data_IF_191134713557
#
_entry.id   IF_191134713557
#
_cell.length_a   1.000
_cell.length_b   1.000
_cell.length_c   1.000
_cell.angle_alpha   90.00
_cell.angle_beta   90.00
_cell.angle_gamma   90.00
#
_symmetry.space_group_name_H-M   'P 1'
#
loop_
_entity.id
_entity.type
_entity.pdbx_description
1 polymer ?
#
# COMPACT_ATOMS: atom_id res chain seq x y z
N UNK A 1 11.01 77.23 30.86
CA UNK A 1 10.36 77.48 29.66
C UNK A 1 10.92 76.25 29.01
N UNK A 2 10.12 75.61 28.50
CA UNK A 2 8.92 75.94 27.69
C UNK A 2 7.99 74.78 26.99
N UNK A 3 6.61 74.36 27.44
CA UNK A 3 5.52 73.87 26.84
C UNK A 3 5.96 72.34 25.83
N UNK A 4 5.30 71.57 26.61
CA UNK A 4 3.89 70.57 25.95
C UNK A 4 3.55 70.65 24.67
N UNK A 5 3.22 69.78 24.01
CA UNK A 5 2.24 68.76 23.17
C UNK A 5 1.65 67.78 23.61
N UNK A 6 0.41 67.79 23.74
CA UNK A 6 -0.30 66.25 24.06
C UNK A 6 -0.70 66.16 22.42
N UNK A 7 -0.74 64.71 22.03
CA UNK A 7 -1.75 64.32 20.69
C UNK A 7 -1.82 62.79 21.25
N UNK A 8 -3.30 62.61 21.04
CA UNK A 8 -4.33 61.38 20.83
C UNK A 8 -4.18 59.77 20.79
N UNK A 9 -5.08 59.47 21.31
CA UNK A 9 -5.40 58.10 20.53
C UNK A 9 -5.81 57.98 19.13
N UNK A 10 -5.48 57.00 18.97
CA UNK A 10 -5.66 55.99 17.71
C UNK A 10 -6.07 54.97 18.03
N UNK A 11 -6.83 53.32 18.55
CA UNK A 11 -7.51 52.98 18.63
C UNK A 11 -7.12 52.00 16.94
N UNK A 12 -6.06 51.34 16.88
CA UNK A 12 -6.23 50.39 15.26
C UNK A 12 -6.38 48.45 15.73
N UNK A 13 -7.79 48.67 16.49
CA UNK A 13 -8.44 47.36 16.05
C UNK A 13 -7.97 46.80 15.07
N UNK A 14 -7.15 46.39 14.29
CA UNK A 14 -6.94 45.49 13.19
C UNK A 14 -7.25 44.33 13.67
N UNK A 15 -8.29 43.88 13.63
CA UNK A 15 -9.45 42.85 13.02
C UNK A 15 -8.74 41.87 12.07
N UNK A 16 -7.59 41.08 12.25
CA UNK A 16 -7.04 39.72 11.76
C UNK A 16 -7.96 38.64 12.28
N UNK A 17 -9.35 38.42 12.31
CA UNK A 17 -9.29 37.10 12.76
C UNK A 17 -10.66 36.89 11.58
N UNK A 18 -10.78 36.86 10.35
CA UNK A 18 -10.97 36.28 8.93
C UNK A 18 -9.79 34.90 8.76
N UNK A 19 -9.97 33.89 9.93
CA UNK A 19 -9.62 32.60 9.22
C UNK A 19 -11.09 32.70 8.49
N UNK A 20 -10.25 32.86 7.24
CA UNK A 20 -11.43 32.07 6.27
C UNK A 20 -11.84 30.56 6.35
N UNK A 21 -13.35 30.43 6.80
CA UNK A 21 -13.30 29.01 7.16
C UNK A 21 -14.10 28.66 5.55
N UNK A 22 -12.53 27.82 4.83
CA UNK A 22 -12.99 27.32 3.95
C UNK A 22 -13.72 25.86 3.99
N UNK A 23 -14.88 26.13 2.76
CA UNK A 23 -16.12 25.91 3.30
C UNK A 23 -16.01 24.33 3.22
N UNK A 24 -16.53 23.66 4.40
CA UNK A 24 -16.39 21.94 4.76
C UNK A 24 -17.20 21.34 3.60
N UNK A 25 -16.82 20.39 2.70
CA UNK A 25 -17.32 19.39 1.79
C UNK A 25 -17.68 18.35 2.36
N UNK A 26 -18.85 18.34 1.50
CA UNK A 26 -19.51 16.53 2.35
C UNK A 26 -19.30 15.47 0.81
N UNK A 27 -18.35 14.52 1.10
CA UNK A 27 -18.14 13.73 0.50
C UNK A 27 -19.22 12.25 0.10
N UNK A 28 -19.38 12.17 1.65
CA UNK A 28 -21.01 10.99 1.66
C UNK A 28 -21.86 11.85 2.60
N UNK A 29 -23.15 11.17 2.14
CA UNK A 29 -24.48 11.68 3.01
C UNK A 29 -24.96 10.28 3.08
N UNK A 30 -25.29 9.80 4.18
CA UNK A 30 -26.54 8.86 4.32
C UNK A 30 -28.04 9.43 5.21
N UNK A 31 -27.93 10.64 5.46
CA UNK A 31 -28.97 11.51 6.12
C UNK A 31 -28.70 11.30 7.50
N UNK A 32 -29.89 10.96 8.24
CA UNK A 32 -29.85 10.85 9.63
C UNK A 32 -29.18 9.77 10.26
N UNK A 33 -28.10 8.94 9.21
CA UNK A 33 -27.58 7.66 9.87
C UNK A 33 -26.30 8.49 10.16
N UNK A 34 -25.82 9.83 8.88
CA UNK A 34 -24.34 10.10 9.25
C UNK A 34 -23.90 10.88 7.78
N UNK A 35 -22.42 11.17 7.68
CA UNK A 35 -22.33 11.50 6.78
C UNK A 35 -20.19 11.81 6.89
N UNK A 36 -19.44 11.62 5.47
CA UNK A 36 -18.35 11.64 5.75
C UNK A 36 -17.91 13.03 5.47
N UNK A 37 -17.11 13.79 6.05
CA UNK A 37 -16.70 15.27 5.75
C UNK A 37 -15.11 15.43 5.78
N UNK A 38 -15.18 16.46 4.99
CA UNK A 38 -13.52 16.71 4.47
C UNK A 38 -13.78 18.28 5.19
N UNK A 39 -12.90 18.54 6.14
CA UNK A 39 -12.85 20.05 6.85
C UNK A 39 -11.61 20.19 6.87
N UNK A 40 -11.17 21.46 5.74
CA UNK A 40 -9.61 21.67 5.91
C UNK A 40 -9.07 22.51 6.88
N UNK A 41 -7.83 22.18 7.29
CA UNK A 41 -7.07 22.86 8.30
C UNK A 41 -6.00 24.37 7.85
N UNK A 42 -5.86 24.73 9.01
CA UNK A 42 -4.89 26.00 8.53
C UNK A 42 -3.28 25.59 7.90
N UNK A 43 -2.81 24.43 8.28
CA UNK A 43 -1.81 23.92 7.61
C UNK A 43 -2.02 22.94 6.69
N UNK A 44 -1.73 23.17 5.21
CA UNK A 44 -1.96 22.41 4.20
C UNK A 44 -2.23 21.14 4.12
N UNK A 45 -3.60 20.85 4.79
CA UNK A 45 -4.42 19.71 4.90
C UNK A 45 -5.58 19.36 5.19
N UNK A 46 -6.14 18.23 5.28
CA UNK A 46 -7.96 17.86 5.34
C UNK A 46 -7.85 17.34 6.58
N UNK A 47 -9.19 16.94 7.54
CA UNK A 47 -9.23 16.15 8.07
C UNK A 47 -10.64 15.33 7.36
N UNK A 48 -10.56 14.05 7.46
CA UNK A 48 -11.75 13.23 7.00
C UNK A 48 -12.28 13.08 8.26
N UNK A 49 -13.82 12.97 8.13
CA UNK A 49 -14.96 12.98 9.55
C UNK A 49 -15.42 12.28 9.07
N UNK A 50 -15.96 10.81 9.83
CA UNK A 50 -17.12 10.42 9.73
C UNK A 50 -17.79 10.89 11.27
N UNK A 51 -19.40 11.70 10.80
CA UNK A 51 -19.95 12.74 11.57
C UNK A 51 -21.73 11.52 11.83
N UNK A 52 -21.71 11.20 12.67
CA UNK A 52 -23.28 10.71 13.24
C UNK A 52 -23.49 11.87 14.55
N UNK A 53 -25.13 12.13 14.56
CA UNK A 53 -25.68 12.21 15.47
C UNK A 53 -24.64 13.52 16.21
N UNK A 54 -23.69 14.61 15.50
CA UNK A 54 -22.93 14.95 16.05
C UNK A 54 -22.07 14.96 17.05
N UNK A 55 -21.76 13.75 16.82
CA UNK A 55 -20.17 13.05 17.66
C UNK A 55 -19.19 12.44 16.12
N UNK A 56 -18.04 12.77 16.63
CA UNK A 56 -17.18 12.45 15.20
C UNK A 56 -16.53 10.67 16.13
N UNK A 57 -17.25 9.35 15.51
CA UNK A 57 -17.12 8.31 15.51
C UNK A 57 -15.16 7.87 15.24
N UNK A 58 -14.84 8.65 14.42
CA UNK A 58 -13.62 8.31 13.51
C UNK A 58 -12.96 9.62 12.53
N UNK A 59 -11.76 9.58 12.56
CA UNK A 59 -11.28 10.70 11.45
C UNK A 59 -10.09 9.93 11.16
N UNK A 60 -9.46 10.53 9.98
CA UNK A 60 -8.40 10.80 9.38
C UNK A 60 -7.64 11.81 9.05
N UNK A 61 -6.80 12.36 8.36
CA UNK A 61 -5.59 13.42 8.39
C UNK A 61 -4.85 12.46 6.76
N UNK A 62 -4.82 13.93 6.05
CA UNK A 62 -3.93 13.47 4.45
C UNK A 62 -3.61 15.46 4.03
N UNK A 63 -3.49 15.40 3.04
CA UNK A 63 -3.01 16.63 2.28
C UNK A 63 -4.62 16.98 1.47
N UNK A 64 -5.02 15.58 1.04
CA UNK A 64 -5.73 15.74 -0.20
C UNK A 64 -6.87 14.28 0.20
N UNK A 65 -7.93 14.85 0.50
CA UNK A 65 -9.19 13.38 -0.05
C UNK A 65 -10.58 13.41 -1.22
N UNK A 66 -10.61 12.34 -1.81
CA UNK A 66 -11.28 12.43 -2.62
C UNK A 66 -12.32 11.34 -2.65
N UNK A 67 -13.59 11.27 -3.25
CA UNK A 67 -14.32 10.31 -3.54
C UNK A 67 -13.45 9.44 -4.51
N UNK A 68 -13.64 8.06 -3.95
CA UNK A 68 -12.97 7.04 -4.64
C UNK A 68 -13.68 6.71 -5.75
N UNK A 69 -13.40 6.53 -7.14
CA UNK A 69 -14.06 6.43 -8.09
C UNK A 69 -15.59 7.36 -8.65
N UNK A 70 -15.32 8.83 -8.05
CA UNK A 70 -16.62 9.25 -8.46
C UNK A 70 -17.99 9.08 -7.30
N UNK A 71 -17.35 7.72 -6.36
CA UNK A 71 -18.18 7.01 -5.32
C UNK A 71 -19.05 5.98 -5.71
N UNK A 72 -18.28 5.16 -6.74
CA UNK A 72 -18.70 4.29 -6.93
C UNK A 72 -18.43 3.24 -5.97
N UNK A 73 -19.43 1.98 -5.86
CA UNK A 73 -19.99 1.22 -5.09
C UNK A 73 -18.62 0.12 -5.34
N UNK A 74 -18.02 -0.28 -3.91
CA UNK A 74 -17.30 -0.84 -3.66
C UNK A 74 -18.19 -2.25 -3.07
N UNK A 75 -18.11 -3.26 -3.54
CA UNK A 75 -18.70 -4.77 -3.52
C UNK A 75 -17.86 -5.29 -2.17
N UNK A 76 -19.18 -5.56 -0.96
CA UNK A 76 -17.84 -5.87 0.54
C UNK A 76 -18.64 -7.38 0.73
N UNK A 77 -19.53 -7.61 -0.34
CA UNK A 77 -20.17 -8.88 0.29
C UNK A 77 -21.17 -9.63 -0.71
N UNK A 78 -21.69 -10.18 -0.43
CA UNK A 78 -22.86 -10.63 -1.17
C UNK A 78 -23.98 -9.42 -0.57
N UNK A 79 -24.70 -8.56 -1.50
CA UNK A 79 -25.45 -7.48 -1.10
C UNK A 79 -25.05 -6.54 -0.31
N UNK A 80 -23.33 -6.31 0.03
CA UNK A 80 -23.11 -5.55 0.90
C UNK A 80 -22.28 -4.31 -0.09
N UNK A 81 -22.38 -3.47 0.09
CA UNK A 81 -21.34 -2.03 -0.68
C UNK A 81 -21.03 -1.48 0.63
N UNK A 82 -19.83 -0.64 -0.17
CA UNK A 82 -18.86 0.15 0.98
C UNK A 82 -18.72 1.50 -0.53
N UNK A 83 -18.35 2.65 0.04
CA UNK A 83 -18.42 3.58 -0.30
C UNK A 83 -16.64 4.35 -0.18
N UNK A 84 -15.77 4.60 -1.19
CA UNK A 84 -14.76 4.50 -0.67
C UNK A 84 -14.30 6.07 -0.94
N UNK A 85 -13.23 6.57 0.11
CA UNK A 85 -12.67 7.84 0.42
C UNK A 85 -11.07 8.21 0.37
N UNK A 86 -10.43 8.26 -0.93
CA UNK A 86 -8.88 8.23 -0.73
C UNK A 86 -8.33 9.36 -0.05
N UNK A 87 -7.20 9.42 0.41
CA UNK A 87 -6.07 10.26 1.12
C UNK A 87 -4.74 10.43 0.58
N UNK A 88 -4.73 11.32 0.06
CA UNK A 88 -3.33 11.74 -0.46
C UNK A 88 -2.56 12.58 0.82
N UNK A 89 -1.53 12.05 1.55
CA UNK A 89 -1.06 12.49 2.56
C UNK A 89 -0.07 13.35 2.10
N UNK A 90 0.56 13.64 1.22
CA UNK A 90 1.69 14.28 0.33
C UNK A 90 2.81 14.30 0.66
N UNK A 91 3.72 14.77 -0.19
CA UNK A 91 5.46 14.38 -0.03
C UNK A 91 6.20 13.99 -1.18
N UNK A 92 7.17 13.94 -1.33
CA UNK A 92 8.27 13.23 -2.12
C UNK A 92 8.11 11.84 -2.82
N UNK A 93 7.35 11.05 -1.66
CA UNK A 93 7.01 9.36 -1.75
C UNK A 93 5.37 9.32 -1.71
N UNK A 94 4.39 10.34 -1.68
CA UNK A 94 3.39 10.55 -2.17
C UNK A 94 2.04 9.22 -1.73
N UNK A 95 2.29 9.01 -0.45
CA UNK A 95 1.71 7.64 0.10
C UNK A 95 -0.22 8.47 0.14
N UNK A 96 -0.73 6.86 -1.02
CA UNK A 96 -2.35 6.97 -0.57
C UNK A 96 -2.88 5.98 0.08
N UNK A 97 -4.17 6.45 0.86
CA UNK A 97 -4.89 5.34 1.57
C UNK A 97 -6.23 5.35 1.00
N UNK A 98 -6.80 4.15 1.18
CA UNK A 98 -8.04 4.18 0.88
C UNK A 98 -9.24 3.91 2.29
N UNK A 99 -9.99 4.76 2.65
CA UNK A 99 -11.13 4.95 3.71
C UNK A 99 -12.42 3.76 2.91
N UNK A 100 -12.86 2.97 3.68
CA UNK A 100 -14.06 2.69 2.98
C UNK A 100 -15.19 2.55 4.34
N UNK A 101 -16.18 3.08 3.96
CA UNK A 101 -17.39 3.46 4.86
C UNK A 101 -18.56 2.54 4.13
N UNK A 102 -19.17 1.13 5.29
CA UNK A 102 -20.17 0.49 4.94
C UNK A 102 -21.19 2.01 4.98
N UNK A 103 -22.17 1.77 3.83
CA UNK A 103 -23.72 2.21 3.92
C UNK A 103 -24.90 1.02 3.96
N UNK A 104 -25.64 0.82 5.25
CA UNK A 104 -26.85 0.50 4.98
C UNK A 104 -27.77 0.74 5.75
N UNK A 105 -28.54 -0.58 6.24
CA UNK A 105 -29.63 -0.27 7.23
C UNK A 105 -29.42 0.20 8.73
N UNK A 106 -28.35 -0.55 9.02
CA UNK A 106 -27.55 -0.19 10.65
C UNK A 106 -26.92 1.50 10.24
N UNK A 107 -26.74 2.17 9.06
CA UNK A 107 -26.16 3.23 9.13
C UNK A 107 -24.68 3.47 8.18
N UNK A 108 -24.47 4.68 8.77
CA UNK A 108 -22.86 4.64 8.17
C UNK A 108 -21.80 4.43 9.07
N UNK A 109 -20.74 3.83 8.40
CA UNK A 109 -19.59 3.35 9.58
C UNK A 109 -18.44 2.84 8.66
N UNK A 110 -17.01 3.31 9.31
CA UNK A 110 -15.90 3.31 9.16
C UNK A 110 -15.33 1.93 9.20
N UNK A 111 -15.05 0.92 7.96
CA UNK A 111 -14.98 -0.21 7.82
C UNK A 111 -13.06 -0.60 7.39
N UNK A 112 -12.53 0.26 6.91
CA UNK A 112 -11.21 -0.11 6.48
C UNK A 112 -10.30 0.77 5.96
N UNK A 113 -9.37 1.08 6.73
CA UNK A 113 -8.29 2.21 5.85
C UNK A 113 -6.95 1.18 5.17
N UNK A 114 -6.99 1.42 3.89
CA UNK A 114 -5.69 0.52 3.67
C UNK A 114 -5.27 1.56 3.04
N UNK A 115 -4.03 1.01 2.90
CA UNK A 115 -2.28 1.80 2.54
C UNK A 115 -2.07 1.53 0.87
N UNK A 116 -2.07 2.38 0.28
CA UNK A 116 -1.40 2.11 -0.88
C UNK A 116 -0.61 2.40 -1.88
N UNK A 117 0.52 2.59 -0.48
CA UNK A 117 1.89 3.29 -1.18
C UNK A 117 1.89 4.48 -2.27
N UNK A 118 2.94 4.54 -3.04
CA UNK A 118 2.63 5.32 -4.08
C UNK A 118 1.54 5.36 -5.06
N UNK A 119 1.04 3.83 -4.99
CA UNK A 119 0.22 4.00 -5.76
C UNK A 119 -1.30 4.71 -6.57
N UNK A 120 -1.73 4.97 -7.18
CA UNK A 120 -3.09 5.87 -7.14
C UNK A 120 -4.21 4.67 -6.80
N UNK A 121 -5.09 4.82 -6.72
CA UNK A 121 -6.47 4.14 -5.96
C UNK A 121 -6.78 4.10 -7.33
N UNK A 122 -7.01 3.94 -8.73
CA UNK A 122 -7.35 3.26 -9.65
C UNK A 122 -6.93 1.87 -9.66
N UNK A 123 -5.76 1.50 -9.26
CA UNK A 123 -5.22 0.78 -9.08
C UNK A 123 -6.04 -1.25 -8.06
N UNK A 124 -7.00 -0.07 -7.38
CA UNK A 124 -7.56 -0.95 -6.79
C UNK A 124 -8.83 -1.68 -7.92
N UNK A 125 -8.57 -3.13 -8.30
CA UNK A 125 -9.55 -4.05 -8.59
C UNK A 125 -10.39 -4.43 -7.18
N UNK A 126 -11.75 -4.31 -8.11
CA UNK A 126 -13.49 -4.74 -7.46
C UNK A 126 -13.32 -6.58 -7.95
N UNK A 127 -13.16 -7.04 -7.33
CA UNK A 127 -13.45 -8.56 -7.94
C UNK A 127 -14.69 -9.08 -8.34
N UNK A 128 -14.69 -9.73 -9.24
CA UNK A 128 -16.11 -10.47 -9.60
C UNK A 128 -16.79 -10.98 -8.41
N UNK A 129 -18.25 -11.19 -8.51
CA UNK A 129 -18.46 -11.89 -7.57
C UNK A 129 -18.41 -13.21 -7.47
N UNK A 130 -18.23 -13.99 -6.07
CA UNK A 130 -18.00 -15.14 -5.85
C UNK A 130 -16.16 -14.98 -5.78
N UNK A 131 -15.22 -13.90 -5.86
CA UNK A 131 -13.96 -13.54 -5.65
C UNK A 131 -13.65 -12.94 -4.27
N UNK A 132 -12.28 -12.23 -4.01
CA UNK A 132 -12.00 -11.74 -2.90
C UNK A 132 -12.44 -10.24 -2.93
N UNK A 133 -12.82 -9.36 -1.85
CA UNK A 133 -13.81 -8.87 -2.05
C UNK A 133 -12.94 -7.50 -2.97
N UNK A 134 -11.51 -7.15 -2.37
CA UNK A 134 -10.87 -6.15 -2.96
C UNK A 134 -8.87 -7.03 -2.66
N UNK A 135 -8.37 -6.50 -4.02
CA UNK A 135 -7.08 -6.70 -4.21
C UNK A 135 -6.31 -5.70 -3.96
N UNK A 136 -5.27 -5.94 -3.00
CA UNK A 136 -4.53 -4.58 -2.53
C UNK A 136 -3.25 -4.73 -2.89
N UNK A 137 -1.94 -4.15 -3.62
CA UNK A 137 -0.88 -4.42 -3.51
C UNK A 137 -0.26 -3.61 -1.95
N UNK A 138 0.73 -4.62 -1.93
CA UNK A 138 1.71 -4.17 -0.77
C UNK A 138 2.94 -3.33 -0.89
N UNK A 139 3.02 -1.76 -0.61
CA UNK A 139 3.61 -1.21 -0.99
C UNK A 139 5.42 -1.33 0.26
N UNK A 140 5.41 -2.01 0.89
CA UNK A 140 6.58 -2.22 1.32
C UNK A 140 7.51 -2.43 0.49
N UNK A 141 7.72 -3.47 -0.46
CA UNK A 141 8.97 -3.55 -1.30
C UNK A 141 9.07 -2.54 -2.34
N UNK A 142 8.14 -0.85 -2.21
CA UNK A 142 8.40 -0.04 -2.91
C UNK A 142 9.48 0.94 -2.89
N UNK A 143 9.99 1.26 -3.53
CA UNK A 143 12.04 1.63 -3.86
C UNK A 143 12.67 0.51 -3.15
N UNK A 144 12.50 -0.34 -3.63
CA UNK A 144 13.60 -1.38 -3.26
C UNK A 144 15.04 -1.12 -3.84
N UNK A 145 15.70 -0.78 -2.74
CA UNK A 145 17.38 -0.58 -2.67
C UNK A 145 17.96 -2.09 -3.02
N UNK A 146 17.53 -2.84 -3.41
CA UNK A 146 18.81 -4.13 -3.63
C UNK A 146 19.80 -3.58 -3.89
N UNK A 147 21.13 -4.66 -3.55
CA UNK A 147 22.43 -4.22 -3.91
C UNK A 147 22.73 -4.00 -5.26
N UNK A 148 21.81 -4.13 -5.96
CA UNK A 148 21.81 -3.75 -7.32
C UNK A 148 20.44 -3.08 -7.61
N UNK A 149 20.58 -1.60 -7.19
CA UNK A 149 19.81 -0.64 -6.98
C UNK A 149 19.12 -0.71 -8.69
N UNK A 150 17.51 -1.02 -8.53
CA UNK A 150 16.46 -1.49 -9.50
C UNK A 150 15.80 -0.43 -9.62
N UNK A 151 15.19 0.85 -9.23
CA UNK A 151 13.72 1.71 -9.14
C UNK A 151 13.10 0.63 -9.55
N UNK A 152 13.02 -0.92 -9.41
CA UNK A 152 11.98 -1.29 -9.58
C UNK A 152 11.13 -1.58 -8.33
N UNK A 153 9.53 -1.23 -8.56
CA UNK A 153 8.91 -1.56 -7.69
C UNK A 153 8.14 -2.71 -7.22
N UNK A 154 8.85 -3.29 -6.80
CA UNK A 154 7.53 -4.71 -6.40
C UNK A 154 6.37 -4.32 -5.21
N UNK A 155 5.69 -4.58 -5.70
CA UNK A 155 3.94 -4.44 -4.94
C UNK A 155 3.71 -5.65 -5.22
N UNK A 156 3.33 -6.93 -4.18
CA UNK A 156 2.67 -8.14 -4.20
C UNK A 156 1.42 -8.09 -3.87
N UNK A 157 0.66 -8.50 -4.53
CA UNK A 157 -0.79 -8.08 -4.21
C UNK A 157 -1.53 -9.33 -3.02
N UNK A 158 -2.01 -8.67 -2.07
CA UNK A 158 -2.73 -8.89 -0.98
C UNK A 158 -4.67 -9.34 -1.32
N UNK A 159 -5.27 -10.80 -1.36
CA UNK A 159 -6.34 -10.56 -1.46
C UNK A 159 -6.85 -10.07 -0.16
N UNK A 160 -8.15 -9.34 -0.28
CA UNK A 160 -9.41 -9.18 1.25
C UNK A 160 -10.19 -10.02 0.85
N UNK A 161 -11.02 -10.57 1.85
CA UNK A 161 -12.46 -10.95 1.95
C UNK A 161 -12.98 -10.07 2.65
N UNK A 162 -14.38 -10.02 2.85
CA UNK A 162 -15.06 -9.67 4.21
C UNK A 162 -15.76 -10.47 4.79
N UNK A 163 -15.77 -10.66 6.27
CA UNK A 163 -16.17 -11.27 7.32
C UNK A 163 -17.71 -11.02 7.58
N UNK A 164 -18.22 -9.98 6.96
CA UNK A 164 -19.62 -9.60 7.46
C UNK A 164 -19.28 -8.47 8.47
N UNK A 165 -18.19 -7.88 8.96
CA UNK A 165 -17.44 -6.96 9.89
C UNK A 165 -16.45 -6.30 9.72
N UNK A 166 -15.48 -6.79 8.96
CA UNK A 166 -13.96 -6.22 8.83
C UNK A 166 -13.61 -7.13 7.41
N UNK A 167 -12.81 -5.73 6.90
CA UNK A 167 -11.90 -6.33 5.35
C UNK A 167 -10.76 -7.51 6.32
N UNK A 168 -10.32 -8.32 5.52
CA UNK A 168 -9.48 -9.11 6.34
C UNK A 168 -8.70 -10.08 5.31
N UNK A 169 -7.15 -9.90 5.07
CA UNK A 169 -6.09 -10.71 4.47
C UNK A 169 -6.98 -11.82 4.05
N UNK A 170 -7.41 -12.50 2.91
CA UNK A 170 -7.79 -13.77 2.31
C UNK A 170 -6.41 -14.75 2.01
N UNK A 171 -6.17 -15.36 3.62
CA UNK A 171 -5.15 -16.48 3.40
C UNK A 171 -5.07 -17.76 2.62
N UNK A 172 -6.43 -18.04 2.33
CA UNK A 172 -6.70 -19.07 1.02
C UNK A 172 -6.79 -18.54 0.10
N UNK A 173 -7.08 -17.47 -0.08
CA UNK A 173 -6.50 -16.66 -2.14
C UNK A 173 -5.43 -16.21 -2.11
N UNK A 174 -4.62 -16.42 -0.62
CA UNK A 174 -3.23 -15.64 -1.26
C UNK A 174 -2.18 -17.06 -1.39
N UNK A 175 -2.71 -18.38 -0.96
CA UNK A 175 -1.78 -19.30 -1.02
C UNK A 175 -2.29 -20.23 -2.61
N UNK A 176 -1.17 -20.05 -3.48
CA UNK A 176 -1.47 -20.25 -5.07
C UNK A 176 -0.28 -21.34 -5.22
N UNK A 177 -0.65 -22.71 -6.41
CA UNK A 177 0.47 -23.45 -6.91
C UNK A 177 1.69 -22.21 -6.81
N UNK A 178 3.02 -23.09 -6.74
CA UNK A 178 4.61 -22.33 -7.02
C UNK A 178 4.38 -21.65 -8.33
N UNK A 179 3.87 -22.53 -9.74
CA UNK A 179 4.00 -22.75 -10.83
C UNK A 179 3.09 -20.84 -10.75
N UNK A 180 1.99 -20.70 -10.47
CA UNK A 180 1.51 -19.48 -10.32
C UNK A 180 1.86 -18.08 -9.98
N UNK A 181 2.83 -18.33 -8.87
CA UNK A 181 3.50 -17.66 -8.04
C UNK A 181 5.39 -16.99 -8.72
N UNK A 182 5.39 -18.04 -9.52
CA UNK A 182 6.79 -17.97 -10.57
C UNK A 182 6.41 -17.30 -11.75
N UNK A 183 5.62 -16.65 -11.92
CA UNK A 183 4.46 -15.65 -13.62
C UNK A 183 4.18 -14.70 -12.89
N UNK A 184 2.95 -13.88 -13.44
CA UNK A 184 2.65 -12.78 -13.40
C UNK A 184 2.24 -13.04 -11.91
N UNK A 185 1.33 -13.75 -11.01
CA UNK A 185 0.42 -13.82 -10.00
C UNK A 185 0.89 -12.58 -9.17
N UNK A 186 1.68 -12.57 -8.82
CA UNK A 186 2.06 -11.60 -7.19
C UNK A 186 2.04 -10.07 -7.75
N UNK A 187 2.19 -9.86 -9.31
CA UNK A 187 2.27 -8.44 -9.84
C UNK A 187 0.57 -8.24 -10.68
N UNK A 188 0.24 -9.17 -11.09
CA UNK A 188 -1.09 -9.34 -11.62
C UNK A 188 -2.44 -8.46 -10.48
N UNK A 189 -2.29 -7.13 -11.35
CA UNK A 189 -3.71 -6.55 -11.58
C UNK A 189 -3.41 -4.62 -11.27
N UNK A 190 -2.04 -4.47 -11.15
CA UNK A 190 -1.44 -2.84 -11.10
C UNK A 190 -0.66 -2.42 -11.78
N UNK A 191 -1.04 -2.66 -13.26
CA UNK A 191 -0.49 -2.63 -14.48
C UNK A 191 -1.96 -1.37 -15.23
N UNK A 192 -1.87 -0.07 -14.34
CA UNK A 192 -2.33 0.84 -15.28
C UNK A 192 -2.79 0.63 -16.97
N UNK A 193 -4.35 1.01 -17.06
CA UNK A 193 -4.81 0.35 -19.12
C UNK A 193 -3.61 0.84 -20.00
N UNK A 194 -2.90 2.08 -19.95
CA UNK A 194 -1.46 1.98 -20.50
C UNK A 194 -0.57 1.29 -20.59
N UNK A 195 -0.27 0.07 -19.62
CA UNK A 195 1.07 -0.55 -19.30
C UNK A 195 0.42 -1.84 -20.56
N UNK A 196 1.69 -2.66 -20.39
CA UNK A 196 1.25 -3.66 -21.44
C UNK A 196 0.80 -5.07 -20.62
N UNK A 197 0.28 -5.71 -20.28
CA UNK A 197 -0.13 -6.70 -19.56
C UNK A 197 1.26 -7.46 -19.16
N UNK A 198 0.84 -8.04 -17.38
CA UNK A 198 2.06 -8.55 -16.79
C UNK A 198 2.89 -9.53 -17.58
N UNK A 199 2.43 -10.70 -18.49
CA UNK A 199 2.73 -11.66 -19.15
C UNK A 199 4.07 -11.19 -20.34
N UNK A 200 3.84 -9.52 -20.52
CA UNK A 200 4.66 -9.33 -21.12
C UNK A 200 5.92 -8.50 -21.06
N UNK A 201 5.48 -7.97 -19.61
CA UNK A 201 6.61 -7.00 -18.88
C UNK A 201 7.78 -7.59 -18.11
N UNK A 202 7.19 -9.19 -17.52
CA UNK A 202 7.60 -10.00 -17.14
C UNK A 202 8.06 -11.41 -17.44
N UNK A 203 8.81 -11.83 -16.57
CA UNK A 203 9.37 -13.25 -17.12
C UNK A 203 8.48 -14.78 -16.62
N UNK A 204 8.09 -15.67 -17.29
CA UNK A 204 7.00 -16.37 -16.46
C UNK A 204 7.51 -17.35 -16.65
N UNK A 205 7.56 -18.73 -15.57
CA UNK A 205 8.41 -19.99 -15.52
C UNK A 205 7.44 -21.17 -15.17
N UNK A 206 7.02 -22.04 -15.80
CA UNK A 206 6.59 -23.50 -16.02
C UNK A 206 6.73 -23.85 -14.32
N UNK A 207 8.29 -23.92 -14.09
CA UNK A 207 8.34 -24.23 -12.48
C UNK A 207 9.91 -24.06 -12.10
N UNK A 208 10.11 -24.23 -10.87
CA UNK A 208 11.22 -23.53 -10.57
C UNK A 208 12.82 -23.89 -10.81
N UNK A 209 12.94 -25.00 -11.28
CA UNK A 209 13.72 -25.59 -11.88
C UNK A 209 14.16 -25.04 -13.34
N UNK A 210 13.22 -24.66 -13.90
CA UNK A 210 13.00 -23.89 -15.36
C UNK A 210 13.37 -22.59 -15.02
N UNK A 211 13.04 -21.54 -13.72
CA UNK A 211 13.52 -20.40 -13.39
C UNK A 211 14.72 -20.32 -12.97
N UNK A 212 15.20 -21.26 -11.97
CA UNK A 212 16.86 -21.56 -12.14
C UNK A 212 17.69 -21.82 -12.86
N UNK A 213 17.24 -22.44 -14.15
CA UNK A 213 17.65 -22.71 -15.37
C UNK A 213 18.20 -21.20 -15.82
N UNK A 214 17.31 -20.87 -16.23
CA UNK A 214 17.17 -19.65 -17.20
C UNK A 214 17.95 -18.12 -16.05
N UNK A 215 17.52 -17.99 -15.24
CA UNK A 215 18.01 -16.71 -14.47
C UNK A 215 19.56 -17.07 -14.42
N UNK A 216 20.50 -18.42 -13.88
CA UNK A 216 21.68 -19.13 -13.69
C UNK A 216 22.29 -18.68 -15.06
N UNK A 217 22.08 -18.79 -15.90
CA UNK A 217 22.05 -18.80 -17.69
C UNK A 217 22.28 -17.24 -18.10
N UNK A 218 21.76 -16.54 -17.15
CA UNK A 218 21.67 -14.91 -17.79
C UNK A 218 23.01 -14.62 -17.01
N UNK A 219 23.27 -13.03 -18.00
CA UNK A 219 24.69 -12.69 -17.36
C UNK A 219 24.80 -11.51 -16.14
N UNK A 220 25.25 -12.18 -15.53
CA UNK A 220 25.53 -11.53 -13.84
C UNK A 220 26.49 -10.44 -14.27
N UNK A 221 27.13 -10.09 -14.85
CA UNK A 221 28.26 -9.20 -14.76
C UNK A 221 27.23 -7.60 -15.55
N UNK A 222 26.22 -8.17 -16.01
CA UNK A 222 25.05 -6.82 -16.30
C UNK A 222 24.97 -5.59 -14.96
N UNK A 223 25.81 -4.60 -15.52
CA UNK A 223 25.09 -3.65 -14.60
C UNK A 223 23.65 -3.53 -14.24
N UNK A 224 23.73 -2.96 -12.78
CA UNK A 224 22.05 -2.95 -12.17
C UNK A 224 21.66 -1.03 -12.91
N UNK A 225 20.49 -1.36 -13.62
CA UNK A 225 19.80 0.20 -14.40
C UNK A 225 20.09 -0.24 -15.37
N UNK A 226 20.81 -1.53 -16.34
CA UNK A 226 20.91 -1.46 -17.60
C UNK A 226 19.13 -1.81 -18.42
N UNK A 227 19.16 -1.40 -19.83
CA UNK A 227 17.81 -1.80 -20.46
C UNK A 227 17.72 -3.43 -19.92
N UNK A 228 18.65 -4.53 -19.47
CA UNK A 228 18.40 -5.61 -18.93
C UNK A 228 18.32 -5.99 -17.56
N UNK A 229 17.12 -6.51 -17.12
CA UNK A 229 16.75 -6.57 -15.94
C UNK A 229 18.40 -7.51 -15.17
N UNK A 230 19.06 -6.87 -14.16
CA UNK A 230 20.02 -8.04 -13.50
C UNK A 230 19.15 -9.32 -12.86
N UNK A 231 19.74 -10.51 -12.96
CA UNK A 231 19.20 -11.66 -13.07
C UNK A 231 18.92 -12.01 -10.96
N UNK A 232 19.60 -11.27 -10.43
CA UNK A 232 19.37 -11.56 -9.01
C UNK A 232 18.39 -10.68 -8.94
N UNK A 233 18.03 -9.20 -9.74
CA UNK A 233 16.91 -8.71 -8.85
C UNK A 233 15.76 -9.78 -9.56
N UNK A 234 15.71 -10.30 -10.74
CA UNK A 234 14.55 -11.36 -10.84
C UNK A 234 14.44 -12.33 -10.20
N UNK A 235 15.66 -12.86 -9.65
CA UNK A 235 15.39 -13.78 -8.76
C UNK A 235 14.44 -13.84 -7.13
N UNK A 236 14.83 -11.98 -6.99
CA UNK A 236 14.58 -11.42 -5.79
C UNK A 236 13.01 -11.08 -5.98
N UNK A 237 12.61 -10.61 -7.05
CA UNK A 237 10.80 -10.74 -7.27
C UNK A 237 9.91 -12.01 -6.94
N UNK A 238 10.82 -13.00 -8.01
CA UNK A 238 10.17 -14.17 -7.79
C UNK A 238 10.23 -15.24 -6.49
N UNK A 239 11.32 -14.74 -5.66
CA UNK A 239 11.09 -14.86 -4.19
C UNK A 239 10.41 -14.51 -3.15
N UNK A 240 10.04 -12.97 -3.39
CA UNK A 240 8.43 -12.39 -2.94
C UNK A 240 7.37 -12.55 -3.17
N UNK A 241 6.94 -13.34 -4.28
CA UNK A 241 6.12 -13.82 -5.18
C UNK A 241 5.62 -14.80 -4.34
N UNK A 242 6.85 -15.90 -4.45
CA UNK A 242 6.76 -17.16 -3.79
C UNK A 242 6.19 -17.27 -2.24
N UNK A 243 7.07 -16.05 -1.59
CA UNK A 243 6.39 -16.22 -0.17
C UNK A 243 5.09 -15.86 -0.05
N UNK A 244 4.38 -14.54 -0.30
CA UNK A 244 2.98 -14.24 -0.81
C UNK A 244 1.86 -15.12 -1.07
N UNK A 245 2.67 -15.97 -1.85
CA UNK A 245 1.87 -17.21 -2.54
C UNK A 245 1.94 -18.60 -1.38
N UNK A 246 3.09 -18.29 -0.51
CA UNK A 246 2.87 -19.38 0.92
C UNK A 246 3.83 -20.54 0.80
N UNK A 247 4.86 -20.35 -0.38
CA UNK A 247 6.28 -20.86 -0.39
C UNK A 247 7.57 -20.50 -0.11
N UNK A 248 7.65 -20.05 1.12
CA UNK A 248 8.74 -19.10 1.43
C UNK A 248 10.14 -20.06 1.37
N UNK A 249 9.96 -21.18 1.50
CA UNK A 249 11.02 -22.06 1.60
C UNK A 249 11.74 -22.37 0.09
N UNK A 250 10.57 -22.67 -0.89
CA UNK A 250 10.58 -22.59 -1.84
C UNK A 250 11.86 -21.30 -2.72
N UNK A 251 10.97 -20.01 -2.09
CA UNK A 251 11.76 -18.66 -2.45
C UNK A 251 13.36 -18.90 -2.10
N UNK A 252 13.60 -19.42 -0.68
CA UNK A 252 15.01 -19.30 -0.50
C UNK A 252 15.89 -20.68 -1.20
N UNK A 253 15.13 -21.27 -1.60
CA UNK A 253 16.01 -22.34 -2.64
C UNK A 253 16.28 -21.83 -3.97
N UNK A 254 15.33 -21.11 -4.40
CA UNK A 254 15.31 -20.45 -5.59
C UNK A 254 16.48 -19.16 -5.36
N UNK A 255 16.83 -18.09 -4.60
CA UNK A 255 17.60 -17.31 -4.32
C UNK A 255 18.91 -17.64 -4.37
N UNK A 256 18.82 -18.83 -3.14
CA UNK A 256 20.12 -19.27 -3.10
C UNK A 256 20.83 -20.48 -4.55
N UNK A 257 20.17 -20.78 -5.07
CA UNK A 257 20.52 -21.46 -6.33
C UNK A 257 20.77 -20.74 -7.33
N UNK A 258 20.03 -19.46 -7.36
CA UNK A 258 20.06 -18.57 -8.41
C UNK A 258 21.49 -17.89 -8.62
N UNK A 259 21.75 -17.01 -7.61
CA UNK A 259 23.09 -16.97 -6.92
C UNK A 259 24.27 -17.37 -7.44
N UNK A 260 25.55 -16.66 -8.36
CA UNK A 260 26.84 -17.77 -8.39
C UNK A 260 27.34 -17.56 -6.98
N UNK A 261 28.38 -19.16 -6.74
CA UNK A 261 29.28 -18.69 -5.62
C UNK A 261 30.32 -17.65 -5.78
N UNK A 262 30.25 -17.25 -4.46
CA UNK A 262 31.15 -15.63 -4.44
C UNK A 262 30.60 -14.50 -5.13
N UNK A 263 29.68 -14.26 -5.53
CA UNK A 263 28.93 -13.38 -6.18
C UNK A 263 28.29 -12.61 -5.00
N UNK A 264 28.48 -10.96 -4.50
CA UNK A 264 28.33 -10.11 -3.42
C UNK A 264 26.74 -10.32 -3.75
N UNK A 265 26.14 -9.78 -2.56
CA UNK A 265 24.62 -9.16 -2.36
C UNK A 265 23.85 -10.00 -1.87
N UNK A 266 23.91 -11.70 -2.14
CA UNK A 266 22.95 -12.79 -1.65
C UNK A 266 22.16 -12.36 0.08
N UNK A 267 23.41 -12.56 1.22
CA UNK A 267 22.96 -12.35 2.53
C UNK A 267 22.50 -10.94 2.61
N UNK A 268 22.65 -9.78 2.12
CA UNK A 268 21.97 -8.43 2.10
C UNK A 268 20.70 -8.65 1.10
N UNK A 269 20.21 -9.06 -0.04
CA UNK A 269 19.09 -9.33 -0.18
C UNK A 269 18.34 -10.29 1.02
N UNK A 270 18.18 -11.29 1.13
CA UNK A 270 17.81 -12.13 2.32
C UNK A 270 17.75 -11.33 3.51
N UNK A 271 18.21 -10.49 3.84
CA UNK A 271 18.13 -9.53 4.95
C UNK A 271 17.53 -8.21 4.26
N UNK A 272 17.12 -7.83 3.53
CA UNK A 272 16.28 -6.60 3.00
C UNK A 272 14.67 -7.59 2.94
N UNK A 273 14.51 -8.84 2.08
CA UNK A 273 13.28 -9.05 2.06
C UNK A 273 12.79 -9.22 3.43
N UNK A 274 13.62 -10.14 4.45
CA UNK A 274 12.90 -10.45 5.72
C UNK A 274 12.82 -8.96 6.47
N UNK A 275 13.65 -7.98 6.30
CA UNK A 275 13.25 -6.48 7.35
C UNK A 275 12.08 -5.83 6.16
N UNK A 276 12.04 -6.01 5.32
CA UNK A 276 10.98 -5.67 4.74
C UNK A 276 9.87 -6.38 4.93
N UNK A 277 9.60 -7.78 5.07
CA UNK A 277 8.38 -8.32 5.23
C UNK A 277 8.16 -7.51 6.21
N UNK A 278 9.24 -7.88 7.87
CA UNK A 278 8.31 -7.61 8.98
C UNK A 278 7.66 -6.39 9.08
N UNK A 279 8.27 -5.36 8.28
CA UNK A 279 7.41 -4.07 8.18
C UNK A 279 6.30 -4.18 7.74
N UNK A 280 5.90 -5.15 7.09
CA UNK A 280 4.68 -5.17 6.04
C UNK A 280 3.49 -4.52 7.27
N UNK A 281 1.91 -4.06 6.62
CA UNK A 281 0.99 -4.22 7.37
C UNK A 281 0.57 -5.60 7.17
N UNK A 282 0.89 -6.27 6.19
CA UNK A 282 0.00 -7.33 6.32
C UNK A 282 0.91 -8.62 6.35
N UNK A 283 2.20 -8.67 7.53
CA UNK A 283 2.93 -9.79 8.02
C UNK A 283 2.74 -10.97 8.43
N UNK A 284 1.38 -10.56 9.10
CA UNK A 284 0.84 -11.93 9.69
C UNK A 284 -0.18 -12.77 8.85
N UNK A 285 -0.40 -12.05 7.86
CA UNK A 285 -1.31 -12.70 6.39
C UNK A 285 -0.23 -13.61 6.42
N UNK A 286 1.02 -13.06 5.95
CA UNK A 286 2.48 -13.51 4.76
C UNK A 286 2.74 -14.56 5.76
N UNK A 287 2.61 -14.58 7.26
CA UNK A 287 3.18 -15.52 8.01
C UNK A 287 2.39 -16.81 7.97
N UNK A 288 0.68 -16.70 8.04
CA UNK A 288 -0.33 -17.37 8.14
C UNK A 288 -0.36 -18.42 6.94
N UNK A 289 -0.32 -17.83 5.82
CA UNK A 289 0.46 -18.48 4.12
C UNK A 289 1.46 -19.92 4.09
N UNK A 290 2.39 -19.38 5.17
CA UNK A 290 4.00 -20.22 5.45
C UNK A 290 4.08 -21.17 6.62
N UNK A 291 4.78 -21.88 6.26
CA UNK A 291 5.10 -23.04 7.11
C UNK A 291 5.61 -21.89 8.49
N UNK A 292 5.53 -22.34 9.60
CA UNK A 292 6.15 -22.17 10.76
C UNK A 292 7.38 -22.55 11.04
N UNK A 293 8.15 -21.35 11.21
CA UNK A 293 9.67 -21.18 10.94
C UNK A 293 10.06 -20.77 9.60
N UNK A 294 9.19 -20.67 8.49
CA UNK A 294 9.81 -20.14 7.30
C UNK A 294 11.02 -19.29 7.16
N UNK A 295 11.83 -19.62 6.09
CA UNK A 295 12.49 -18.47 5.67
C UNK A 295 12.25 -16.76 5.82
N UNK A 296 13.17 -15.91 6.39
CA UNK A 296 12.32 -14.50 5.75
C UNK A 296 11.18 -14.04 7.07
N UNK A 297 10.38 -14.81 7.29
CA UNK A 297 9.52 -14.45 8.30
C UNK A 297 9.81 -14.50 10.19
N UNK A 298 10.82 -14.81 10.61
CA UNK A 298 11.31 -14.18 11.64
C UNK A 298 12.15 -12.62 11.78
N UNK A 299 12.33 -12.36 11.39
CA UNK A 299 12.69 -11.00 11.49
C UNK A 299 11.67 -9.76 12.22
N UNK A 300 12.24 -8.74 12.69
CA UNK A 300 11.25 -8.06 13.41
C UNK A 300 11.39 -6.57 12.99
N UNK A 301 10.81 -5.77 12.77
CA UNK A 301 10.31 -4.31 11.89
C UNK A 301 11.20 -3.62 12.87
N UNK A 302 12.00 -3.37 12.56
CA UNK A 302 12.57 -2.52 13.05
C UNK A 302 12.53 -0.65 12.74
N UNK A 303 11.86 0.23 14.11
CA UNK A 303 11.73 1.33 13.40
C UNK A 303 12.79 2.35 13.33
N UNK A 304 12.66 3.44 12.22
CA UNK A 304 13.94 4.00 11.81
C UNK A 304 14.44 3.24 11.15
N UNK A 305 14.55 1.78 11.05
CA UNK A 305 15.74 1.00 10.31
C UNK A 305 16.32 1.02 8.80
N UNK A 306 16.64 1.14 7.90
CA UNK A 306 16.95 0.92 6.64
C UNK A 306 15.81 -0.30 5.54
N UNK A 307 15.41 -0.91 6.42
CA UNK A 307 13.99 -1.88 6.03
C UNK A 307 12.87 -0.93 5.82
N UNK A 308 12.79 0.18 6.67
CA UNK A 308 11.39 0.75 6.84
C UNK A 308 11.37 1.75 5.66
N UNK A 309 10.55 1.38 4.83
CA UNK A 309 10.06 1.95 3.59
C UNK A 309 9.13 2.83 4.04
N UNK A 310 8.95 3.79 2.65
CA UNK A 310 7.36 5.17 2.98
C UNK A 310 6.33 4.36 3.40
N UNK A 311 6.25 3.51 3.70
CA UNK A 311 4.29 3.04 4.32
C UNK A 311 4.59 3.33 5.66
N UNK A 312 5.86 3.93 6.57
CA UNK A 312 5.87 3.85 7.70
C UNK A 312 5.69 5.68 7.64
N UNK A 313 5.63 6.16 6.80
CA UNK A 313 5.75 7.84 7.02
C UNK A 313 4.06 8.53 7.11
N UNK A 314 3.23 7.45 7.11
CA UNK A 314 2.25 7.49 7.30
C UNK A 314 1.36 7.15 8.50
N UNK A 315 2.53 6.64 9.44
CA UNK A 315 2.46 6.51 10.91
C UNK A 315 0.96 5.69 11.33
N UNK A 316 0.85 4.52 10.37
CA UNK A 316 -0.36 3.63 10.35
C UNK A 316 0.71 2.54 11.53
N UNK A 317 -0.28 2.52 11.99
CA UNK A 317 -0.27 1.76 13.44
C UNK A 317 -1.24 0.39 13.83
#
# INVERSE_FOLDING_TARGET
>A
MRLAVAFCLFLGLFSLIEASAQPRRTLIDAGAAGRVLVVPQAMDGEVLRLSRRGRTPWQARAQRFETFRDGAPVPIGENETALGVTGWTGGAYCCWTLHLFRQGAQGLAHVASLPFGKREPEEVRLSPPGGPAILLSDAVFDFWEAPVSLAADLSPTVPFRWTGRALEPDTAAMRRPVTAALGTACTDMAAPEDQPPPEQRFATYPDSAAAITALRAADWAARPGGRARHPGVEAARIAVCLIYAGHADEARRLLRAVWPEGAAGLPETERQIAGRLACSPFRDAVRAVNATGAPFLGARCRRNGPDQTAVFALGWR
#
